data_IF_587745221222
#
_entry.id   IF_587745221222
#
_cell.length_a   1.000
_cell.length_b   1.000
_cell.length_c   1.000
_cell.angle_alpha   90.00
_cell.angle_beta   90.00
_cell.angle_gamma   90.00
#
_symmetry.space_group_name_H-M   'P 1'
#
loop_
_entity.id
_entity.type
_entity.pdbx_description
1 polymer ?
#
# COMPACT_ATOMS: atom_id res chain seq x y z
N UNK A 1 -1.65 -4.96 -2.54
CA UNK A 1 -1.08 -6.11 -2.38
C UNK A 1 -2.85 -6.67 -1.96
N UNK A 2 -3.27 -8.49 -2.12
CA UNK A 2 -3.80 -9.12 -1.89
C UNK A 2 -3.26 -10.81 -1.45
N UNK A 3 -3.87 -11.07 -0.46
CA UNK A 3 -3.60 -12.27 0.13
C UNK A 3 -5.26 -12.71 -0.19
N UNK A 4 -5.25 -14.09 -0.84
CA UNK A 4 -6.03 -15.26 -0.85
C UNK A 4 -6.98 -15.40 0.27
N UNK A 5 -8.10 -15.60 0.60
CA UNK A 5 -8.68 -16.06 1.54
C UNK A 5 -8.60 -17.81 1.38
N UNK A 6 -8.95 -18.35 2.64
CA UNK A 6 -8.80 -19.81 3.06
C UNK A 6 -9.81 -19.90 2.46
N UNK A 7 -10.99 -19.80 2.22
CA UNK A 7 -12.19 -19.84 1.51
C UNK A 7 -12.27 -19.54 0.52
N UNK A 8 -12.24 -20.12 -0.47
CA UNK A 8 -12.48 -20.11 -2.16
C UNK A 8 -13.73 -19.09 -2.65
N UNK A 9 -14.51 -19.38 -1.88
CA UNK A 9 -15.93 -18.61 -2.36
C UNK A 9 -15.80 -16.79 -1.67
N UNK A 10 -15.48 -16.96 -0.92
CA UNK A 10 -15.03 -15.28 -0.52
C UNK A 10 -13.65 -14.56 -1.21
N UNK A 11 -13.43 -15.35 -2.30
CA UNK A 11 -12.31 -15.17 -3.02
C UNK A 11 -12.87 -14.18 -4.22
N UNK A 12 -14.06 -14.93 -5.11
CA UNK A 12 -15.00 -14.45 -6.23
C UNK A 12 -15.19 -12.90 -5.72
N UNK A 13 -16.28 -13.08 -4.48
CA UNK A 13 -16.82 -11.70 -3.74
C UNK A 13 -15.85 -10.86 -3.65
N UNK A 14 -14.46 -11.10 -3.12
CA UNK A 14 -13.58 -9.99 -2.46
C UNK A 14 -12.88 -9.29 -3.88
N UNK A 15 -12.46 -10.35 -4.81
CA UNK A 15 -12.34 -9.59 -5.84
C UNK A 15 -12.86 -8.76 -6.85
N UNK A 16 -14.44 -9.37 -6.82
CA UNK A 16 -15.37 -8.07 -7.50
C UNK A 16 -15.33 -7.34 -6.95
N UNK A 17 -15.64 -6.94 -5.88
CA UNK A 17 -15.55 -5.61 -4.64
C UNK A 17 -14.44 -4.66 -4.90
N UNK A 18 -13.43 -5.63 -4.79
CA UNK A 18 -12.14 -4.61 -5.38
C UNK A 18 -11.77 -4.12 -6.36
N UNK A 19 -12.09 -4.74 -7.37
CA UNK A 19 -12.01 -4.43 -9.00
C UNK A 19 -12.95 -3.71 -9.65
N UNK A 20 -14.47 -3.54 -9.12
CA UNK A 20 -15.51 -3.12 -9.68
C UNK A 20 -15.10 -1.33 -9.98
N UNK A 21 -14.23 -0.89 -9.64
CA UNK A 21 -13.76 0.58 -10.43
C UNK A 21 -12.14 0.33 -11.03
N UNK A 22 -12.10 -0.88 -11.83
CA UNK A 22 -11.23 -0.49 -12.56
C UNK A 22 -9.36 -1.18 -11.72
N UNK A 23 -9.57 -1.30 -10.82
CA UNK A 23 -8.21 -1.60 -9.89
C UNK A 23 -8.26 -3.33 -10.03
N UNK A 24 -6.44 -2.79 -9.98
CA UNK A 24 -6.21 -4.63 -10.12
C UNK A 24 -5.79 -5.20 -9.24
N UNK A 25 -5.62 -6.14 -8.80
CA UNK A 25 -5.42 -7.17 -7.77
C UNK A 25 -3.77 -7.77 -8.17
N UNK A 26 -3.32 -7.41 -6.84
CA UNK A 26 -1.59 -8.40 -7.26
C UNK A 26 -1.72 -9.20 -6.04
N UNK A 27 -0.68 -10.52 -5.94
CA UNK A 27 -0.73 -11.43 -5.14
C UNK A 27 -0.14 -10.81 -4.21
N UNK A 28 0.21 -10.83 -2.66
CA UNK A 28 0.84 -11.00 -1.69
C UNK A 28 2.21 -11.67 -1.53
N UNK A 29 2.99 -11.63 -3.05
CA UNK A 29 4.62 -12.21 -3.13
C UNK A 29 5.11 -11.30 -4.10
N UNK A 30 6.52 -12.09 -4.50
CA UNK A 30 7.50 -11.38 -5.13
C UNK A 30 6.80 -11.13 -6.33
N UNK A 31 6.06 -11.89 -7.33
CA UNK A 31 5.53 -11.78 -8.40
C UNK A 31 4.36 -10.55 -8.53
N UNK A 32 3.61 -10.06 -7.30
CA UNK A 32 2.97 -8.86 -6.80
C UNK A 32 3.52 -7.73 -6.87
N UNK A 33 4.91 -7.71 -6.14
CA UNK A 33 5.72 -6.37 -5.72
C UNK A 33 6.43 -6.36 -7.24
N UNK A 34 6.51 -7.66 -8.16
CA UNK A 34 7.39 -7.22 -9.90
C UNK A 34 6.03 -6.85 -10.64
N UNK A 35 4.72 -6.78 -10.09
CA UNK A 35 3.75 -6.18 -11.11
C UNK A 35 3.41 -4.60 -10.07
N UNK A 36 3.52 -4.41 -9.38
CA UNK A 36 3.37 -2.85 -8.84
C UNK A 36 4.72 -2.09 -9.83
N UNK A 37 5.74 -2.59 -8.91
CA UNK A 37 7.02 -2.11 -9.83
C UNK A 37 6.25 -1.51 -11.50
N UNK A 38 5.90 -2.90 -11.82
CA UNK A 38 6.24 -2.87 -13.62
C UNK A 38 4.74 -1.60 -14.06
N UNK A 39 3.90 -1.26 -13.17
CA UNK A 39 2.74 -0.41 -13.10
C UNK A 39 3.35 0.89 -12.50
N UNK A 40 4.11 1.34 -11.89
CA UNK A 40 4.90 2.76 -11.62
C UNK A 40 5.68 2.83 -12.79
N UNK A 41 6.50 2.21 -13.07
CA UNK A 41 7.08 2.24 -14.55
C UNK A 41 6.34 2.49 -15.55
N UNK A 42 4.96 2.31 -15.39
CA UNK A 42 4.09 2.65 -16.60
C UNK A 42 3.56 3.97 -16.42
N UNK A 43 3.88 4.38 -15.41
CA UNK A 43 2.63 5.97 -14.49
C UNK A 43 1.81 5.70 -14.20
N UNK A 44 1.31 4.32 -13.93
CA UNK A 44 -0.30 3.69 -13.06
C UNK A 44 0.48 4.17 -11.68
N UNK A 45 -1.07 4.54 -11.27
CA UNK A 45 -1.27 4.49 -10.02
C UNK A 45 -1.28 3.12 -9.30
N UNK A 46 -0.41 3.39 -7.34
CA UNK A 46 -0.71 2.09 -7.14
C UNK A 46 -1.34 2.32 -5.20
N UNK A 47 -1.93 1.12 -4.87
CA UNK A 47 -2.51 1.76 -3.29
C UNK A 47 -1.93 0.56 -2.74
N UNK A 48 -1.44 1.64 -1.25
CA UNK A 48 -0.75 0.03 -0.47
C UNK A 48 -1.43 1.02 1.30
N UNK A 49 -1.98 -0.17 1.28
CA UNK A 49 -2.31 -0.39 3.09
C UNK A 49 -0.96 -0.47 4.01
N UNK A 50 -0.01 0.62 4.50
CA UNK A 50 0.85 0.54 5.46
C UNK A 50 0.90 -0.10 6.88
N UNK A 51 -0.72 -0.45 7.30
CA UNK A 51 -0.78 -0.41 9.14
C UNK A 51 -0.73 -1.81 8.83
N UNK A 52 -0.66 -2.40 8.33
CA UNK A 52 -0.10 -4.25 7.98
C UNK A 52 1.35 -4.57 8.88
N UNK A 53 1.16 -5.16 9.58
CA UNK A 53 2.45 -5.96 10.36
C UNK A 53 2.85 -7.19 8.98
N UNK A 54 3.95 -7.10 8.82
CA UNK A 54 4.64 -7.77 7.71
C UNK A 54 4.67 -9.43 8.13
N UNK A 55 4.48 -10.11 7.42
CA UNK A 55 4.54 -11.92 7.82
C UNK A 55 6.08 -12.17 7.83
N UNK A 56 6.08 -13.48 8.85
CA UNK A 56 7.79 -13.76 8.72
C UNK A 56 8.02 -13.65 7.42
N UNK A 57 9.41 -13.19 6.68
CA UNK A 57 9.90 -13.33 5.50
C UNK A 57 9.56 -12.41 3.98
N UNK A 58 8.78 -11.76 4.84
CA UNK A 58 8.17 -10.55 3.84
C UNK A 58 8.95 -8.79 3.42
N UNK A 59 9.75 -8.91 4.41
CA UNK A 59 10.77 -8.29 4.31
C UNK A 59 10.33 -6.43 5.69
N UNK A 60 10.12 -6.74 6.73
CA UNK A 60 10.04 -5.65 7.64
C UNK A 60 11.57 -5.47 8.54
N UNK A 61 11.22 -3.93 8.88
CA UNK A 61 12.39 -3.71 10.09
C UNK A 61 11.47 -3.25 11.02
N UNK A 62 12.48 -3.39 12.10
CA UNK A 62 11.71 -2.55 13.29
C UNK A 62 12.50 -1.12 13.18
N UNK A 63 11.15 -0.28 13.68
CA UNK A 63 11.13 1.09 14.08
C UNK A 63 10.42 1.59 14.77
N UNK A 64 10.70 2.57 15.13
CA UNK A 64 10.35 3.25 16.81
C UNK A 64 8.89 4.07 16.38
N UNK A 65 7.44 3.22 16.85
CA UNK A 65 6.21 3.84 16.98
C UNK A 65 5.78 4.16 18.17
N UNK A 66 5.74 5.60 18.81
CA UNK A 66 5.27 6.12 19.53
C UNK A 66 6.16 5.24 20.73
N UNK A 67 7.60 5.38 20.69
CA UNK A 67 8.34 5.13 21.51
C UNK A 67 8.74 3.73 22.16
N UNK A 68 7.98 3.06 21.07
CA UNK A 68 7.98 1.42 20.95
C UNK A 68 8.19 0.73 19.80
N UNK A 69 8.92 -0.57 19.75
CA UNK A 69 9.36 -0.97 18.73
C UNK A 69 8.25 -1.72 17.88
N UNK A 70 8.52 -1.24 16.65
CA UNK A 70 7.15 -2.17 15.90
C UNK A 70 7.64 -2.35 14.53
N UNK A 71 7.42 -3.69 14.20
CA UNK A 71 7.96 -4.15 12.73
C UNK A 71 7.26 -3.45 11.80
N UNK A 72 8.02 -2.73 10.92
CA UNK A 72 7.49 -2.26 9.87
C UNK A 72 7.36 -2.61 8.74
N UNK A 73 6.83 -2.39 7.49
CA UNK A 73 6.55 -2.98 6.44
C UNK A 73 7.67 -1.87 5.33
N UNK A 74 8.68 -2.38 4.73
CA UNK A 74 9.63 -1.99 3.66
C UNK A 74 9.23 -1.57 2.47
N UNK A 75 8.09 -1.97 1.57
CA UNK A 75 7.84 -2.36 0.73
C UNK A 75 7.87 -0.53 -0.03
N UNK A 76 6.85 0.22 0.71
CA UNK A 76 7.01 1.70 -0.14
C UNK A 76 8.11 2.40 -0.38
N UNK A 77 9.03 2.36 0.98
CA UNK A 77 10.46 2.94 0.84
C UNK A 77 11.37 2.41 -0.65
N UNK A 78 11.17 0.98 -0.69
CA UNK A 78 11.76 0.26 -2.12
C UNK A 78 11.34 0.43 -3.39
N UNK A 79 9.53 0.61 -3.14
CA UNK A 79 9.05 1.24 -4.82
C UNK A 79 9.80 2.50 -4.86
N UNK A 80 9.18 3.57 -3.97
CA UNK A 80 9.83 4.61 -4.04
C UNK A 80 11.09 5.23 -4.51
N UNK A 81 11.90 4.48 -3.78
CA UNK A 81 13.58 4.52 -4.18
C UNK A 81 13.74 3.84 -5.37
N UNK A 82 13.00 2.84 -6.11
CA UNK A 82 13.65 1.92 -7.33
C UNK A 82 12.70 3.35 -8.33
N UNK A 83 11.67 3.71 -8.63
CA UNK A 83 10.94 4.57 -9.66
C UNK A 83 11.04 5.97 -8.92
N UNK A 84 11.41 6.72 -7.90
CA UNK A 84 11.05 8.30 -7.75
C UNK A 84 9.25 8.18 -7.89
N UNK A 85 8.55 7.40 -7.83
CA UNK A 85 7.33 7.79 -7.74
C UNK A 85 6.78 8.68 -6.52
N UNK A 86 5.75 9.76 -6.87
CA UNK A 86 5.48 10.53 -6.12
C UNK A 86 4.38 9.91 -5.01
N UNK A 87 4.17 10.39 -3.84
CA UNK A 87 3.82 9.62 -2.66
C UNK A 87 2.59 10.53 -1.95
N UNK A 88 1.25 9.91 -1.91
CA UNK A 88 0.01 10.71 -1.37
C UNK A 88 -0.74 9.38 -0.27
N UNK A 89 -0.69 10.37 0.74
CA UNK A 89 -1.69 9.78 1.57
C UNK A 89 -3.15 9.99 1.51
N UNK A 90 -4.00 8.82 1.42
CA UNK A 90 -5.30 8.91 1.18
C UNK A 90 -6.23 8.96 2.42
N UNK A 91 -7.01 9.91 2.79
CA UNK A 91 -7.99 9.73 3.83
C UNK A 91 -9.52 10.04 3.22
N UNK A 92 -9.68 8.75 3.48
CA UNK A 92 -11.07 8.52 3.39
C UNK A 92 -12.38 9.08 4.81
N UNK A 93 -12.70 10.35 4.54
CA UNK A 93 -13.46 11.07 5.85
C UNK A 93 -15.24 11.06 6.09
N UNK A 94 -15.58 9.82 6.81
CA UNK A 94 -17.47 9.37 6.44
C UNK A 94 -17.98 11.30 6.51
N UNK A 95 -18.08 10.83 5.53
CA UNK A 95 -19.72 12.72 5.84
C UNK A 95 -21.15 11.99 6.66
N UNK A 96 -21.48 13.12 7.40
CA UNK A 96 -22.25 13.24 8.12
C UNK A 96 -23.88 12.38 7.54
N UNK A 97 -24.43 11.83 8.44
CA UNK A 97 -26.33 11.05 7.76
C UNK A 97 -25.99 10.32 6.56
N UNK A 98 -25.07 9.58 6.46
CA UNK A 98 -24.77 8.74 5.12
C UNK A 98 -24.59 9.29 4.23
N UNK A 99 -24.41 10.71 3.98
CA UNK A 99 -24.13 11.50 2.65
C UNK A 99 -22.69 10.38 1.73
N UNK A 100 -21.89 9.62 2.31
CA UNK A 100 -21.23 8.79 1.32
C UNK A 100 -19.39 9.45 2.45
N UNK A 101 -18.32 9.72 1.11
CA UNK A 101 -16.95 9.96 1.79
C UNK A 101 -16.51 10.86 1.24
N UNK A 102 -16.09 11.74 1.94
CA UNK A 102 -15.12 12.75 0.96
C UNK A 102 -13.71 11.73 0.74
N UNK A 103 -12.85 11.72 0.06
CA UNK A 103 -11.51 11.18 -0.48
C UNK A 103 -10.60 12.64 -0.63
N UNK A 104 -9.60 12.71 0.81
CA UNK A 104 -8.56 13.75 0.79
C UNK A 104 -7.34 12.98 -0.09
N UNK A 105 -6.43 13.56 -0.65
CA UNK A 105 -5.10 13.24 -1.00
C UNK A 105 -4.33 14.17 -0.81
N UNK A 106 -3.28 13.35 0.04
CA UNK A 106 -2.55 14.71 0.76
C UNK A 106 -1.25 14.44 0.44
N UNK A 107 -0.38 15.09 0.18
CA UNK A 107 0.80 14.55 -1.01
C UNK A 107 1.52 14.55 0.19
N UNK A 108 2.90 14.03 -0.27
CA UNK A 108 3.68 13.61 1.22
C UNK A 108 5.20 14.61 1.05
N UNK A 109 5.07 15.49 2.28
CA UNK A 109 6.22 15.88 2.26
C UNK A 109 7.54 15.37 1.98
N UNK A 110 8.31 16.57 1.60
CA UNK A 110 9.47 16.02 1.39
C UNK A 110 10.56 15.53 2.26
N UNK A 111 10.60 15.92 3.69
CA UNK A 111 11.29 15.14 4.02
C UNK A 111 10.79 13.73 4.44
N UNK A 112 9.81 13.47 4.62
CA UNK A 112 8.98 12.28 4.26
C UNK A 112 9.60 11.12 2.99
N UNK A 113 9.79 11.82 2.56
CA UNK A 113 10.47 11.30 1.02
C UNK A 113 11.85 11.23 0.58
N UNK A 114 12.53 11.94 1.51
CA UNK A 114 13.99 12.20 1.48
C UNK A 114 14.39 10.63 2.41
N UNK A 115 13.24 10.89 3.10
CA UNK A 115 13.90 9.67 4.85
C UNK A 115 13.44 8.13 3.69
N UNK A 116 12.74 7.92 2.91
CA UNK A 116 12.24 7.18 1.95
C UNK A 116 13.48 6.81 1.07
N UNK A 117 14.16 7.58 0.52
CA UNK A 117 15.58 7.11 0.11
C UNK A 117 16.36 6.68 0.30
N UNK A 118 17.00 7.21 2.03
CA UNK A 118 18.12 6.20 2.43
C UNK A 118 17.66 5.19 2.58
N UNK A 119 19.07 4.28 2.45
CA UNK A 119 19.24 2.97 2.17
C UNK A 119 18.66 2.52 4.05
N UNK A 120 18.16 1.52 3.68
CA UNK A 120 17.40 0.88 4.81
C UNK A 120 18.46 0.12 5.17
#
# INVERSE_FOLDING_TARGET
>A
MYSEPKLVELDTIIRKGRCRMGGNLVPANIKGVAGLLKALKRGEMIGILPDQVPDKGQGGKLASFYGHPALTATLLPKLVQKTGAKVFTALAKRLPKGKGFELILIPADENFIQTMKKPL
#
